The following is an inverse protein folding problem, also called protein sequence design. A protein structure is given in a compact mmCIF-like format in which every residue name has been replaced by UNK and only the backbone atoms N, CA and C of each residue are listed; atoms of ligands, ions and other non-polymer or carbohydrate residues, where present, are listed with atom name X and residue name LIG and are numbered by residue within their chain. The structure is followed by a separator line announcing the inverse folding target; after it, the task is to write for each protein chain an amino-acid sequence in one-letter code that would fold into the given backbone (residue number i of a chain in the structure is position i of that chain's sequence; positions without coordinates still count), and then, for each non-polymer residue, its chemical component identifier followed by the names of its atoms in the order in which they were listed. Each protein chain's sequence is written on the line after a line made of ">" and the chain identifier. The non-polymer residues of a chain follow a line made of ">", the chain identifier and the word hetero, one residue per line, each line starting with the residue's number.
data_IF_819830962418
#
_entry.id   IF_819830962418
#
_cell.length_a   1.000
_cell.length_b   1.000
_cell.length_c   1.000
_cell.angle_alpha   90.00
_cell.angle_beta   90.00
_cell.angle_gamma   90.00
#
_symmetry.space_group_name_H-M   'P 1'
#
loop_
_entity.id
_entity.type
_entity.pdbx_description
1 polymer ?
#
# COMPACT_ATOMS: atom_id res chain seq x y z
N UNK A 1 24.64 31.15 -44.54
CA UNK A 1 24.79 31.61 -43.64
C UNK A 1 24.03 31.85 -42.59
N UNK A 2 24.30 30.61 -41.70
CA UNK A 2 25.63 30.37 -40.96
C UNK A 2 25.45 31.63 -39.86
N UNK A 3 25.39 30.62 -38.54
CA UNK A 3 25.41 30.87 -37.13
C UNK A 3 25.67 28.99 -35.97
N UNK A 4 26.49 28.89 -35.95
CA UNK A 4 27.88 29.07 -35.62
C UNK A 4 27.15 27.94 -33.83
N UNK A 5 28.19 27.02 -34.07
CA UNK A 5 28.27 26.09 -32.81
C UNK A 5 29.06 26.31 -32.16
N UNK A 6 29.64 26.45 -30.79
CA UNK A 6 31.02 26.09 -29.88
C UNK A 6 30.27 26.45 -28.46
N UNK A 7 30.47 25.52 -27.82
CA UNK A 7 31.50 24.99 -26.78
C UNK A 7 31.63 25.69 -25.21
N UNK A 8 32.32 24.72 -24.39
CA UNK A 8 32.85 25.04 -23.26
C UNK A 8 31.49 25.15 -22.33
N UNK A 9 32.04 25.11 -20.99
CA UNK A 9 33.05 24.19 -20.26
C UNK A 9 32.54 23.75 -18.52
N UNK A 10 33.10 22.67 -18.04
CA UNK A 10 33.30 22.72 -16.66
C UNK A 10 32.95 22.87 -15.43
N UNK A 11 32.57 22.03 -14.43
CA UNK A 11 33.47 21.82 -13.28
C UNK A 11 32.25 20.89 -12.41
N UNK A 12 32.70 19.72 -12.05
CA UNK A 12 33.40 19.59 -11.13
C UNK A 12 33.16 19.23 -9.96
N UNK A 13 32.31 18.28 -8.76
CA UNK A 13 32.88 18.18 -7.69
C UNK A 13 31.86 19.13 -6.34
N UNK A 14 31.83 18.15 -4.95
CA UNK A 14 32.62 17.54 -4.46
C UNK A 14 31.40 16.40 -3.46
N UNK A 15 31.35 14.89 -3.57
CA UNK A 15 31.67 14.30 -3.07
C UNK A 15 31.91 14.60 -1.88
N UNK A 16 31.06 13.93 -1.25
CA UNK A 16 30.43 13.74 0.51
C UNK A 16 31.24 12.36 0.93
N UNK A 17 32.11 12.84 1.48
CA UNK A 17 33.38 11.74 1.85
C UNK A 17 33.01 10.90 3.07
N UNK A 18 33.13 9.81 2.68
CA UNK A 18 33.33 8.80 3.37
C UNK A 18 34.20 8.38 4.75
N UNK A 19 33.82 9.13 6.00
CA UNK A 19 34.61 8.64 7.31
C UNK A 19 34.09 7.53 8.05
N UNK A 20 35.15 6.62 7.87
CA UNK A 20 35.26 5.76 9.03
C UNK A 20 36.60 5.97 9.85
N UNK A 21 35.85 5.77 11.32
CA UNK A 21 37.29 5.74 12.01
C UNK A 21 37.54 3.89 12.60
N UNK A 22 38.47 3.78 11.77
CA UNK A 22 39.25 2.66 12.05
C UNK A 22 39.77 2.53 13.66
N UNK A 23 39.15 1.54 14.27
CA UNK A 23 39.58 1.38 15.64
C UNK A 23 39.87 -0.12 15.96
N UNK A 24 41.21 -0.77 15.43
CA UNK A 24 41.25 -1.81 15.51
C UNK A 24 41.63 -2.17 16.98
N UNK A 25 41.12 -2.93 17.81
CA UNK A 25 41.09 -3.22 18.93
C UNK A 25 41.39 -4.88 18.87
N UNK A 26 42.28 -5.58 19.27
CA UNK A 26 42.53 -6.71 18.80
C UNK A 26 42.64 -7.85 20.21
N UNK A 27 42.35 -8.92 19.86
CA UNK A 27 42.42 -10.52 21.10
C UNK A 27 41.22 -10.22 22.35
N UNK A 28 40.64 -11.03 22.84
CA UNK A 28 41.29 -12.32 23.34
C UNK A 28 40.23 -13.94 22.84
N UNK A 29 41.14 -14.60 23.05
CA UNK A 29 40.15 -16.07 22.64
C UNK A 29 39.43 -16.90 23.86
N UNK A 30 38.47 -17.13 23.81
CA UNK A 30 37.99 -18.27 24.68
C UNK A 30 36.48 -18.39 24.33
N UNK A 31 35.86 -18.90 23.44
CA UNK A 31 35.92 -20.49 23.85
C UNK A 31 34.33 -20.48 24.33
N UNK A 32 33.41 -20.79 24.04
CA UNK A 32 32.27 -21.08 23.86
C UNK A 32 30.79 -20.89 22.43
N UNK A 33 30.58 -22.29 22.19
CA UNK A 33 29.34 -22.51 20.97
C UNK A 33 28.59 -21.88 21.78
N UNK A 34 27.59 -20.98 21.20
CA UNK A 34 26.29 -20.64 21.79
C UNK A 34 25.31 -20.28 20.03
N UNK A 35 24.73 -20.88 19.24
CA UNK A 35 24.26 -20.45 18.46
C UNK A 35 23.01 -19.23 18.87
N UNK A 36 23.48 -17.86 18.10
CA UNK A 36 22.62 -16.77 18.43
C UNK A 36 21.64 -17.38 16.86
N UNK A 37 20.45 -17.73 17.11
CA UNK A 37 19.69 -18.42 16.10
C UNK A 37 19.00 -16.88 15.49
N UNK A 38 19.04 -16.39 14.31
CA UNK A 38 18.57 -15.07 14.14
C UNK A 38 17.01 -15.50 14.61
N UNK A 39 16.47 -14.79 15.61
CA UNK A 39 14.81 -14.76 15.82
C UNK A 39 14.21 -13.79 14.67
N UNK A 40 13.92 -14.80 13.52
CA UNK A 40 13.25 -14.20 12.29
C UNK A 40 11.64 -13.94 12.89
N UNK A 41 11.49 -12.69 12.54
CA UNK A 41 10.21 -12.39 12.96
C UNK A 41 9.18 -12.84 12.04
N UNK A 42 8.23 -13.95 12.35
CA UNK A 42 7.33 -13.76 11.04
C UNK A 42 6.67 -12.78 10.50
N UNK A 43 6.50 -12.64 9.45
CA UNK A 43 5.61 -11.41 9.05
C UNK A 43 4.39 -11.88 9.76
N UNK A 44 3.52 -10.58 10.06
CA UNK A 44 2.17 -10.66 10.11
C UNK A 44 1.53 -11.29 9.73
N UNK A 45 0.61 -12.19 10.29
CA UNK A 45 -0.65 -12.75 8.88
C UNK A 45 -1.48 -11.78 9.10
N UNK A 46 -2.20 -11.87 7.97
CA UNK A 46 -3.12 -10.54 7.93
C UNK A 46 -4.12 -11.43 9.27
N UNK A 47 -4.30 -10.50 9.85
CA UNK A 47 -6.00 -10.58 10.79
C UNK A 47 -6.90 -10.58 10.03
N UNK A 48 -7.74 -11.46 9.72
CA UNK A 48 -9.24 -11.65 10.15
C UNK A 48 -9.93 -10.74 10.65
N UNK A 49 -9.95 -10.00 11.36
CA UNK A 49 -10.50 -8.84 12.65
C UNK A 49 -10.52 -7.70 11.69
N UNK A 50 -10.75 -7.83 10.46
CA UNK A 50 -10.97 -6.67 9.48
C UNK A 50 -12.48 -6.38 9.51
N UNK A 51 -13.60 -7.52 9.52
CA UNK A 51 -14.62 -7.71 9.45
C UNK A 51 -15.19 -7.69 10.88
N UNK A 52 -15.48 -6.18 11.45
CA UNK A 52 -16.33 -6.71 12.77
C UNK A 52 -17.76 -6.69 12.36
N UNK A 53 -18.49 -7.81 13.26
CA UNK A 53 -20.10 -7.68 13.65
C UNK A 53 -20.63 -7.69 12.50
N UNK A 54 -19.63 -8.27 11.22
CA UNK A 54 -19.97 -8.62 9.65
C UNK A 54 -19.93 -7.41 8.86
N UNK A 55 -19.58 -6.32 9.56
CA UNK A 55 -18.99 -4.96 8.57
C UNK A 55 -17.47 -4.94 8.49
N UNK A 56 -16.97 -5.03 7.31
CA UNK A 56 -15.55 -4.98 6.78
C UNK A 56 -15.32 -3.86 6.04
N UNK A 57 -14.35 -2.96 6.77
CA UNK A 57 -14.04 -1.82 6.59
C UNK A 57 -13.02 -1.82 5.55
N UNK A 58 -12.88 -1.12 4.41
CA UNK A 58 -11.86 -1.24 3.34
C UNK A 58 -10.42 -1.03 3.89
N UNK A 59 -10.64 0.46 4.55
CA UNK A 59 -9.44 0.99 5.97
C UNK A 59 -8.56 -0.12 6.60
N UNK A 60 -9.28 -1.16 7.17
CA UNK A 60 -9.02 -1.92 8.31
C UNK A 60 -8.13 -3.15 7.67
N UNK A 61 -8.13 -2.77 6.15
CA UNK A 61 -7.79 -3.89 5.34
C UNK A 61 -6.79 -3.54 4.28
N UNK A 62 -6.51 -1.71 4.57
CA UNK A 62 -5.07 -1.23 4.38
C UNK A 62 -5.48 0.01 3.12
N UNK A 63 -6.88 0.33 2.61
CA UNK A 63 -7.39 1.36 1.88
C UNK A 63 -6.92 2.83 2.85
N UNK A 64 -6.57 3.23 1.36
CA UNK A 64 -5.77 4.73 2.12
C UNK A 64 -7.27 5.83 1.72
N UNK A 65 -8.01 5.72 0.96
CA UNK A 65 -8.84 6.75 0.25
C UNK A 65 -8.54 8.25 0.06
N UNK A 66 -7.05 8.59 -0.27
CA UNK A 66 -6.70 9.61 -0.25
C UNK A 66 -6.70 10.22 -2.17
N UNK A 67 -7.58 9.41 -3.17
CA UNK A 67 -7.81 9.47 -4.10
C UNK A 67 -6.49 9.47 -5.20
N UNK A 68 -5.43 9.01 -4.90
CA UNK A 68 -4.01 8.78 -5.81
C UNK A 68 -3.45 7.22 -5.28
N UNK A 69 -3.62 6.63 -4.14
CA UNK A 69 -3.30 5.18 -3.95
C UNK A 69 -4.20 4.34 -4.73
N UNK A 70 -4.18 3.24 -5.45
CA UNK A 70 -4.60 2.28 -6.26
C UNK A 70 -5.26 1.25 -4.93
N UNK A 71 -6.49 1.32 -4.43
CA UNK A 71 -6.67 0.58 -3.27
C UNK A 71 -7.21 -0.88 -3.88
N UNK A 72 -7.44 -1.19 -4.98
CA UNK A 72 -7.72 -2.13 -5.28
C UNK A 72 -7.52 -3.69 -4.29
N UNK A 73 -6.33 -3.84 -3.82
CA UNK A 73 -6.08 -4.44 -3.18
C UNK A 73 -6.79 -5.01 -1.91
N UNK A 74 -6.33 -4.02 -1.23
CA UNK A 74 -7.25 -3.30 -0.19
C UNK A 74 -8.88 -4.05 -0.10
N UNK A 75 -9.29 -2.98 -1.23
CA UNK A 75 -10.68 -3.81 -1.25
C UNK A 75 -11.39 -5.29 -1.64
N UNK A 76 -10.50 -5.98 -2.51
CA UNK A 76 -10.39 -7.04 -2.79
C UNK A 76 -10.29 -8.06 -1.52
N UNK A 77 -9.54 -7.58 -0.51
CA UNK A 77 -9.16 -8.22 0.78
C UNK A 77 -10.67 -8.52 1.37
N UNK A 78 -10.85 -6.90 1.46
CA UNK A 78 -12.19 -6.78 2.59
C UNK A 78 -13.39 -7.50 1.69
N UNK A 79 -13.58 -7.82 0.14
CA UNK A 79 -14.67 -8.23 -0.55
C UNK A 79 -14.68 -10.16 -0.41
N UNK A 80 -13.25 -10.73 -0.10
CA UNK A 80 -12.93 -11.88 0.00
C UNK A 80 -13.15 -12.38 1.80
N UNK A 81 -12.75 -11.28 2.52
CA UNK A 81 -13.15 -11.58 3.69
C UNK A 81 -14.72 -11.55 3.62
N UNK A 82 -15.69 -10.30 3.36
CA UNK A 82 -16.92 -10.27 3.12
C UNK A 82 -17.64 -11.44 2.38
N UNK A 83 -17.37 -12.29 1.79
CA UNK A 83 -17.27 -13.54 0.89
C UNK A 83 -17.39 -14.68 1.92
N UNK A 84 -16.26 -14.58 3.36
CA UNK A 84 -15.92 -15.72 3.79
C UNK A 84 -17.09 -16.05 5.23
N UNK A 85 -18.27 -14.95 5.03
CA UNK A 85 -19.24 -14.22 6.02
C UNK A 85 -20.55 -15.59 5.92
N UNK A 86 -21.12 -16.30 6.81
CA UNK A 86 -22.05 -17.20 6.47
C UNK A 86 -23.42 -16.49 6.18
N UNK A 87 -23.68 -15.36 6.47
CA UNK A 87 -24.73 -14.84 6.41
C UNK A 87 -24.77 -13.35 5.68
N UNK A 88 -23.56 -13.22 5.06
CA UNK A 88 -23.34 -12.00 3.92
C UNK A 88 -22.57 -10.79 4.84
N UNK A 89 -22.85 -9.74 4.37
CA UNK A 89 -22.69 -8.56 5.64
C UNK A 89 -22.23 -7.26 4.86
N UNK A 90 -21.73 -6.22 5.25
CA UNK A 90 -21.19 -4.85 4.66
C UNK A 90 -19.64 -4.76 4.17
N UNK A 91 -19.88 -4.67 2.95
CA UNK A 91 -18.58 -3.88 2.94
C UNK A 91 -18.17 -2.41 2.68
N UNK A 92 -18.00 -1.24 3.64
CA UNK A 92 -18.14 -0.71 4.01
C UNK A 92 -16.90 0.31 3.47
N UNK A 93 -16.73 1.62 2.93
CA UNK A 93 -16.06 3.00 2.35
C UNK A 93 -16.51 3.78 3.36
N UNK A 94 -15.92 3.96 4.15
CA UNK A 94 -15.91 5.28 4.87
C UNK A 94 -15.65 6.37 4.50
N UNK A 95 -16.20 7.43 5.03
CA UNK A 95 -16.09 8.53 4.66
C UNK A 95 -14.71 9.39 5.17
N UNK A 96 -14.01 10.62 4.45
CA UNK A 96 -13.39 11.23 4.76
C UNK A 96 -13.47 11.96 6.19
N UNK A 97 -11.89 12.03 6.52
CA UNK A 97 -11.94 12.70 8.49
C UNK A 97 -12.07 13.93 8.15
N UNK A 98 -13.05 14.91 9.16
CA UNK A 98 -12.46 16.04 9.02
C UNK A 98 -13.04 17.07 8.08
N UNK A 99 -14.06 16.87 7.39
CA UNK A 99 -14.10 17.45 6.28
C UNK A 99 -13.45 17.21 4.84
N UNK A 100 -12.43 16.54 4.78
CA UNK A 100 -12.12 15.94 3.50
C UNK A 100 -12.58 14.96 2.75
N UNK A 101 -12.92 15.02 1.80
CA UNK A 101 -13.94 13.62 0.69
C UNK A 101 -12.59 12.50 1.17
N UNK A 102 -13.15 11.63 1.28
CA UNK A 102 -12.33 10.11 0.51
C UNK A 102 -12.33 9.45 -0.57
N UNK A 103 -11.77 9.38 -1.55
CA UNK A 103 -11.72 9.04 -2.43
C UNK A 103 -10.83 7.77 -2.75
N UNK A 104 -11.85 6.71 -3.47
CA UNK A 104 -11.25 5.26 -3.54
C UNK A 104 -11.19 4.88 -4.80
N UNK A 105 -9.80 4.69 -5.29
CA UNK A 105 -9.32 4.32 -6.96
C UNK A 105 -9.32 2.81 -6.59
N UNK A 106 -10.50 1.95 -7.38
CA UNK A 106 -10.89 0.59 -7.77
C UNK A 106 -10.85 -0.12 -8.58
N UNK A 107 -9.91 -1.18 -9.27
CA UNK A 107 -10.14 -1.98 -10.15
C UNK A 107 -11.86 -2.36 -9.69
N UNK A 108 -12.36 -3.19 -10.69
CA UNK A 108 -13.89 -3.90 -10.41
C UNK A 108 -13.85 -4.79 -9.30
N UNK A 109 -15.35 -4.29 -8.42
CA UNK A 109 -15.43 -5.35 -7.62
C UNK A 109 -16.58 -6.16 -7.07
N UNK A 110 -16.10 -8.15 -7.07
CA UNK A 110 -16.89 -8.86 -7.35
C UNK A 110 -17.77 -9.13 -5.83
N UNK A 111 -18.62 -8.80 -6.10
CA UNK A 111 -19.58 -8.93 -4.84
C UNK A 111 -20.57 -10.20 -4.41
N UNK A 112 -20.79 -10.80 -3.70
CA UNK A 112 -21.36 -11.91 -3.66
C UNK A 112 -22.74 -11.76 -3.13
N UNK A 113 -23.31 -13.02 -3.09
CA UNK A 113 -24.61 -12.89 -2.65
C UNK A 113 -24.81 -12.16 -0.89
N UNK A 114 -25.70 -11.32 -0.46
CA UNK A 114 -25.86 -10.89 0.43
C UNK A 114 -24.93 -9.93 0.96
N UNK A 115 -24.07 -9.86 0.57
CA UNK A 115 -23.21 -8.41 0.57
C UNK A 115 -23.92 -7.12 0.42
N UNK A 116 -23.98 -5.75 0.98
CA UNK A 116 -24.28 -4.94 0.78
C UNK A 116 -22.63 -4.38 0.82
N UNK A 117 -22.83 -3.34 -0.22
CA UNK A 117 -21.84 -2.37 -0.44
C UNK A 117 -22.64 -1.00 0.11
N UNK A 118 -21.49 -0.18 0.94
CA UNK A 118 -21.98 1.17 1.90
C UNK A 118 -21.12 1.65 1.99
N UNK A 119 -21.79 2.95 0.68
CA UNK A 119 -20.14 4.15 1.01
C UNK A 119 -20.48 5.21 1.55
N UNK A 120 -20.47 5.58 2.70
CA UNK A 120 -20.72 6.70 3.78
C UNK A 120 -20.84 8.22 3.38
N UNK A 121 -21.43 8.89 3.71
CA UNK A 121 -21.18 10.20 3.24
C UNK A 121 -20.01 11.06 3.36
N UNK A 122 -19.46 11.25 2.06
CA UNK A 122 -18.62 11.79 1.90
C UNK A 122 -17.41 10.99 1.35
N UNK A 123 -17.87 9.67 1.12
CA UNK A 123 -17.04 8.81 -0.06
C UNK A 123 -17.05 8.50 -1.33
N UNK A 124 -16.20 8.60 -2.03
CA UNK A 124 -15.94 9.03 -3.33
C UNK A 124 -15.42 7.17 -4.11
N UNK A 125 -16.10 6.37 -4.47
CA UNK A 125 -15.67 5.08 -5.02
C UNK A 125 -15.77 5.53 -6.92
N UNK A 126 -14.04 5.74 -6.99
CA UNK A 126 -13.77 5.66 -8.58
C UNK A 126 -13.28 4.37 -9.24
N UNK A 127 -14.24 3.74 -10.22
CA UNK A 127 -13.56 2.73 -11.06
C UNK A 127 -12.29 3.39 -12.00
N UNK A 128 -11.06 2.49 -11.65
CA UNK A 128 -9.70 3.03 -12.28
C UNK A 128 -10.02 2.34 -13.34
N UNK A 129 -9.75 3.10 -14.90
CA UNK A 129 -10.10 2.64 -16.02
C UNK A 129 -8.45 2.53 -16.78
N UNK A 130 -7.72 1.59 -16.42
CA UNK A 130 -6.63 0.66 -16.60
C UNK A 130 -7.15 -0.09 -18.07
N UNK A 131 -8.89 -0.30 -18.02
CA UNK A 131 -9.70 -1.20 -18.66
C UNK A 131 -10.02 0.21 -19.90
N UNK A 132 -9.42 -0.49 -21.32
CA UNK A 132 -9.76 0.71 -22.39
C UNK A 132 -11.33 0.34 -22.67
N UNK A 133 -11.96 1.32 -23.12
CA UNK A 133 -13.08 1.19 -23.59
C UNK A 133 -13.10 0.52 -25.17
N UNK A 134 -14.01 -0.21 -25.13
CA UNK A 134 -14.46 -0.53 -26.63
C UNK A 134 -14.90 0.23 -27.08
N UNK A 135 -15.05 0.80 -28.21
CA UNK A 135 -15.70 1.85 -28.99
C UNK A 135 -16.73 1.57 -29.10
N UNK A 136 -18.07 1.60 -29.10
CA UNK A 136 -19.71 1.37 -29.51
C UNK A 136 -19.40 1.90 -30.90
N UNK A 137 -18.71 0.76 -31.76
CA UNK A 137 -19.81 0.79 -33.24
C UNK A 137 -20.82 0.22 -33.85
#
# INVERSE_FOLDING_TARGET
>A
RGVSQAHAAASVGPSVSMRAPCHVQLRILAGAWLLCAPTQAAPPLPSAAGCAGGICDVRAFGAHGDGKAVDTHAVRAAAAALAALEHGGVLLFPGGSSGVPAVYRTAPINLTSNGVLRVEAGATVLGNSADKEDPCD
#
